data_IF_644748619980
#
_entry.id   IF_644748619980
#
_cell.length_a   1.000
_cell.length_b   1.000
_cell.length_c   1.000
_cell.angle_alpha   90.00
_cell.angle_beta   90.00
_cell.angle_gamma   90.00
#
_symmetry.space_group_name_H-M   'P 1'
#
loop_
_entity.id
_entity.type
_entity.pdbx_description
1 polymer ?
#
# COMPACT_ATOMS: atom_id res chain seq x y z
N UNK A 1 12.13 -1.35 9.28
CA UNK A 1 11.30 -2.51 9.29
C UNK A 1 10.22 -2.64 8.01
N UNK A 2 10.43 -2.42 7.03
CA UNK A 2 8.97 -1.57 6.18
C UNK A 2 8.13 -3.46 6.24
N UNK A 3 6.65 -2.85 6.53
CA UNK A 3 5.58 -3.86 6.98
C UNK A 3 5.14 -4.71 5.86
N UNK A 4 6.27 -6.12 5.80
CA UNK A 4 5.41 -7.10 5.63
C UNK A 4 4.04 -7.57 5.61
N UNK A 5 3.74 -7.11 6.70
CA UNK A 5 1.95 -7.61 7.26
C UNK A 5 1.13 -6.79 6.48
N UNK A 6 1.63 -5.55 5.82
CA UNK A 6 0.45 -5.02 5.37
C UNK A 6 -0.06 -5.24 3.65
N UNK A 7 1.05 -5.82 2.81
CA UNK A 7 0.89 -6.47 2.13
C UNK A 7 0.19 -7.82 1.84
N UNK A 8 0.86 -8.55 3.07
CA UNK A 8 0.09 -9.90 3.45
C UNK A 8 -1.46 -9.74 3.77
N UNK A 9 -1.85 -8.68 4.44
CA UNK A 9 -3.16 -8.21 4.77
C UNK A 9 -4.09 -8.10 3.55
N UNK A 10 -3.14 -7.61 2.64
CA UNK A 10 -3.79 -7.45 1.40
C UNK A 10 -4.09 -8.43 0.46
N UNK A 11 -3.62 -9.48 0.61
CA UNK A 11 -3.22 -10.81 -0.16
C UNK A 11 -2.67 -10.44 -1.16
N UNK A 12 -1.70 -9.24 -1.46
CA UNK A 12 -0.79 -9.00 -2.44
C UNK A 12 0.66 -9.47 -1.86
N UNK A 13 1.12 -10.89 -2.42
CA UNK A 13 2.33 -11.40 -2.52
C UNK A 13 3.30 -10.94 -3.21
N UNK A 14 3.65 -9.83 -2.10
CA UNK A 14 5.06 -8.53 -3.02
C UNK A 14 6.39 -9.47 -2.37
N UNK A 15 7.40 -9.78 -4.05
CA UNK A 15 8.69 -9.99 -3.34
C UNK A 15 9.37 -8.63 -3.01
N UNK A 16 10.27 -8.82 -2.03
CA UNK A 16 10.99 -7.54 -1.07
C UNK A 16 11.32 -6.99 -2.25
N UNK A 17 11.95 -6.97 -3.56
CA UNK A 17 12.68 -6.61 -4.66
C UNK A 17 11.08 -5.29 -5.33
N UNK A 18 10.05 -5.20 -4.98
CA UNK A 18 8.98 -4.74 -5.77
C UNK A 18 8.21 -4.04 -4.30
N UNK A 19 8.23 -4.15 -3.15
CA UNK A 19 8.20 -3.27 -1.70
C UNK A 19 7.58 -1.95 -1.80
N UNK A 20 9.04 -1.65 -2.41
CA UNK A 20 9.35 -0.21 -3.05
C UNK A 20 8.25 0.90 -4.00
N UNK A 21 8.38 -0.30 -5.15
CA UNK A 21 7.67 -0.05 -6.76
C UNK A 21 5.77 0.43 -5.75
N UNK A 22 5.84 -0.68 -5.49
CA UNK A 22 4.47 -0.67 -4.52
C UNK A 22 4.37 0.78 -3.57
N UNK A 23 5.06 0.99 -2.86
CA UNK A 23 4.85 1.77 -1.71
C UNK A 23 4.90 3.29 -2.80
N UNK A 24 5.20 3.06 -3.80
CA UNK A 24 5.79 4.78 -5.08
C UNK A 24 4.10 4.51 -5.54
N UNK A 25 3.43 3.32 -5.93
CA UNK A 25 2.10 3.23 -6.52
C UNK A 25 1.06 3.52 -5.27
N UNK A 26 1.30 3.32 -4.70
CA UNK A 26 0.28 3.17 -2.94
C UNK A 26 0.20 4.44 -3.07
N UNK A 27 1.61 5.12 -2.65
CA UNK A 27 2.02 6.78 -2.53
C UNK A 27 1.00 7.40 -3.77
N UNK A 28 0.53 6.92 -4.65
CA UNK A 28 0.60 7.75 -5.82
C UNK A 28 -0.91 7.88 -5.86
N UNK A 29 -1.50 6.40 -5.69
CA UNK A 29 -3.17 6.02 -5.56
C UNK A 29 -3.94 6.81 -4.43
N UNK A 30 -3.24 7.25 -2.90
CA UNK A 30 -3.27 8.26 -2.00
C UNK A 30 -3.09 9.69 -2.30
N UNK A 31 -2.48 10.01 -3.33
CA UNK A 31 -1.55 11.15 -3.49
C UNK A 31 -0.87 11.93 -2.53
N UNK A 32 -0.18 11.06 -1.79
CA UNK A 32 1.20 11.40 -1.03
C UNK A 32 2.23 10.75 -1.76
N UNK A 33 2.35 10.85 -2.83
CA UNK A 33 3.88 10.96 -4.25
C UNK A 33 4.76 11.71 -3.66
N UNK A 34 5.89 11.02 -3.01
CA UNK A 34 7.15 11.69 -2.28
C UNK A 34 7.12 12.38 -0.84
N UNK A 35 6.36 11.70 0.02
CA UNK A 35 6.12 11.42 1.03
C UNK A 35 6.55 10.49 1.70
N UNK A 36 6.57 10.31 3.18
CA UNK A 36 7.38 9.56 3.74
C UNK A 36 6.98 8.11 3.48
N UNK A 37 7.42 7.18 3.48
CA UNK A 37 6.97 5.83 3.36
C UNK A 37 5.90 5.52 4.66
N UNK A 38 6.55 6.06 5.77
CA UNK A 38 5.39 5.41 7.07
C UNK A 38 4.59 6.45 7.55
N UNK A 39 4.31 7.68 6.21
CA UNK A 39 3.05 8.81 6.72
C UNK A 39 2.22 7.54 5.82
N UNK A 40 2.59 7.23 4.04
CA UNK A 40 1.83 6.90 3.64
C UNK A 40 1.47 5.57 4.04
N UNK A 41 1.79 4.91 4.66
CA UNK A 41 1.75 3.75 5.03
C UNK A 41 0.61 3.52 6.36
N UNK A 42 0.90 4.65 7.21
CA UNK A 42 -0.57 5.52 8.09
C UNK A 42 -1.87 5.79 7.67
N UNK A 43 -1.51 6.46 6.55
CA UNK A 43 -2.84 6.96 5.89
C UNK A 43 -3.50 5.58 5.15
N UNK A 44 -2.52 4.94 4.18
CA UNK A 44 -3.61 3.27 3.74
C UNK A 44 -3.96 2.36 5.04
N UNK A 45 -3.24 2.35 5.87
CA UNK A 45 -3.74 1.33 6.61
C UNK A 45 -5.36 1.74 7.39
N UNK A 46 -5.16 2.86 7.67
CA UNK A 46 -6.47 3.79 7.89
C UNK A 46 -7.86 3.40 6.92
N UNK A 47 -7.57 3.84 5.23
CA UNK A 47 -7.97 3.50 4.40
C UNK A 47 -8.10 1.75 4.10
N UNK A 48 -7.09 0.96 4.24
CA UNK A 48 -7.64 0.01 3.74
C UNK A 48 -8.94 -0.88 5.05
N UNK A 49 -9.09 -0.07 6.41
CA UNK A 49 -9.88 -0.46 6.96
C UNK A 49 -11.99 -0.31 6.26
N UNK A 50 -11.67 0.51 5.06
CA UNK A 50 -12.77 0.61 4.31
C UNK A 50 -12.79 -0.47 3.27
N UNK A 51 -13.71 -1.25 3.26
CA UNK A 51 -13.74 -2.42 2.22
C UNK A 51 -13.53 -1.75 0.79
N UNK A 52 -14.10 -1.52 0.28
CA UNK A 52 -14.25 -0.72 -0.94
C UNK A 52 -12.75 -0.13 -1.18
N UNK A 53 -12.24 0.61 -0.73
CA UNK A 53 -10.65 1.12 -0.86
C UNK A 53 -10.03 -0.04 -0.91
N UNK A 54 -10.20 -0.70 0.27
CA UNK A 54 -9.06 -2.57 0.41
C UNK A 54 -9.43 -2.92 -1.25
N UNK A 55 -10.30 -2.83 -1.90
CA UNK A 55 -10.54 -3.99 -3.42
C UNK A 55 -10.26 -3.00 -4.18
N UNK A 56 -10.14 -1.74 -4.48
CA UNK A 56 -9.75 -0.68 -5.73
C UNK A 56 -8.32 -1.32 -5.56
N UNK A 57 -7.51 -0.71 -4.02
CA UNK A 57 -6.33 -1.05 -4.27
C UNK A 57 -5.73 -2.37 -4.79
N UNK A 58 -6.58 -3.29 -4.32
CA UNK A 58 -6.28 -4.64 -4.48
C UNK A 58 -6.30 -4.82 -6.48
N UNK A 59 -6.82 -4.39 -6.99
CA UNK A 59 -7.11 -4.25 -8.12
C UNK A 59 -6.60 -3.74 -9.05
N UNK A 60 -5.97 -2.35 -8.09
CA UNK A 60 -5.05 -1.68 -9.00
C UNK A 60 -3.35 -2.11 -8.92
N UNK A 61 -2.99 -2.87 -7.57
CA UNK A 61 -2.08 -3.35 -7.53
C UNK A 61 -1.60 -4.91 -8.38
N UNK A 62 -2.87 -5.37 -8.69
CA UNK A 62 -3.27 -6.70 -9.42
C UNK A 62 -2.42 -6.77 -10.90
#
# INVERSE_FOLDING_TARGET
>A
MISKGIFFDLGVYSPEENADQLAEKIAEIVGMKGEDCAKVWGRVSKLLDDPKFRETLKDQLS
#
